data_IF_151540926451
#
_entry.id   IF_151540926451
#
_cell.length_a   1.000
_cell.length_b   1.000
_cell.length_c   1.000
_cell.angle_alpha   90.00
_cell.angle_beta   90.00
_cell.angle_gamma   90.00
#
_symmetry.space_group_name_H-M   'P 1'
#
loop_
_entity.id
_entity.type
_entity.pdbx_description
1 polymer ?
#
# COMPACT_ATOMS: atom_id res chain seq x y z
N UNK A 1 -59.68 2.43 44.67
CA UNK A 1 -59.32 3.23 43.97
C UNK A 1 -58.22 3.22 43.36
N UNK A 2 -57.91 3.33 42.21
CA UNK A 2 -56.80 2.51 41.08
C UNK A 2 -56.25 3.93 40.33
N UNK A 3 -55.03 4.36 40.45
CA UNK A 3 -54.47 5.23 40.22
C UNK A 3 -53.69 4.60 38.45
N UNK A 4 -53.75 5.26 37.68
CA UNK A 4 -53.15 4.80 36.56
C UNK A 4 -51.19 4.96 36.27
N UNK A 5 -51.04 3.94 35.74
CA UNK A 5 -49.27 4.27 35.83
C UNK A 5 -49.24 4.85 34.38
N UNK A 6 -48.88 6.16 34.57
CA UNK A 6 -47.84 6.85 33.87
C UNK A 6 -46.63 6.31 32.85
N UNK A 7 -46.34 5.43 32.27
CA UNK A 7 -45.49 5.17 31.53
C UNK A 7 -44.57 6.23 30.91
N UNK A 8 -43.47 6.89 31.52
CA UNK A 8 -42.57 8.14 30.75
C UNK A 8 -42.33 7.94 29.69
N UNK A 9 -42.98 7.84 28.63
CA UNK A 9 -42.49 7.53 27.16
C UNK A 9 -41.18 8.13 26.55
N UNK A 10 -41.08 9.35 27.21
CA UNK A 10 -39.77 10.30 27.23
C UNK A 10 -37.97 9.58 27.19
N UNK A 11 -38.39 8.45 28.41
CA UNK A 11 -36.61 7.42 28.14
C UNK A 11 -36.28 6.78 27.13
N UNK A 12 -37.50 6.49 26.01
CA UNK A 12 -37.36 5.66 25.44
C UNK A 12 -37.01 6.12 23.93
N UNK A 13 -37.23 7.19 23.54
CA UNK A 13 -36.99 8.62 22.83
C UNK A 13 -35.89 8.89 22.67
N UNK A 14 -35.09 9.39 23.80
CA UNK A 14 -33.91 9.83 23.99
C UNK A 14 -32.89 8.48 23.93
N UNK A 15 -33.38 7.64 24.15
CA UNK A 15 -32.18 6.40 24.16
C UNK A 15 -32.41 5.64 22.68
N UNK A 16 -33.46 5.95 21.52
CA UNK A 16 -33.28 5.47 20.44
C UNK A 16 -32.69 6.54 19.92
N UNK A 17 -32.54 7.95 19.88
CA UNK A 17 -32.09 9.00 19.06
C UNK A 17 -30.36 8.97 19.48
N UNK A 18 -30.31 8.82 20.85
CA UNK A 18 -28.45 8.38 21.48
C UNK A 18 -28.10 7.20 20.48
N UNK A 19 -29.03 6.16 20.05
CA UNK A 19 -28.55 4.78 19.58
C UNK A 19 -28.39 5.13 17.78
N UNK A 20 -29.27 5.89 17.34
CA UNK A 20 -29.01 6.52 16.49
C UNK A 20 -28.15 7.47 15.45
N UNK A 21 -27.66 8.42 16.35
CA UNK A 21 -26.20 9.25 16.18
C UNK A 21 -24.91 8.36 16.67
N UNK A 22 -24.98 7.59 17.54
CA UNK A 22 -23.82 6.42 17.40
C UNK A 22 -23.21 5.50 16.56
N UNK A 23 -24.82 5.27 16.02
CA UNK A 23 -24.62 4.18 14.68
C UNK A 23 -23.89 5.07 12.98
N UNK A 24 -23.90 6.89 13.32
CA UNK A 24 -24.12 7.65 12.35
C UNK A 24 -22.46 7.95 12.26
N UNK A 25 -21.95 7.68 13.29
CA UNK A 25 -20.39 8.33 13.33
C UNK A 25 -19.34 7.39 12.87
N UNK A 26 -19.63 5.86 12.98
CA UNK A 26 -19.13 5.05 12.49
C UNK A 26 -18.41 4.88 11.23
N UNK A 27 -19.02 5.75 10.10
CA UNK A 27 -18.81 4.97 8.75
C UNK A 27 -17.61 6.12 8.03
N UNK A 28 -16.66 6.53 8.80
CA UNK A 28 -15.59 7.43 7.97
C UNK A 28 -14.29 7.31 8.94
N UNK A 29 -13.86 6.15 8.89
CA UNK A 29 -12.56 5.74 9.47
C UNK A 29 -12.15 4.53 8.32
N UNK A 30 -12.65 4.41 6.99
CA UNK A 30 -12.14 3.39 6.16
C UNK A 30 -10.56 4.33 5.73
N UNK A 31 -9.77 3.61 6.27
CA UNK A 31 -8.52 3.89 5.37
C UNK A 31 -8.27 3.58 4.52
N UNK A 32 -7.75 5.19 3.44
CA UNK A 32 -7.69 4.74 1.95
C UNK A 32 -6.50 3.36 1.92
N UNK A 33 -6.89 2.46 0.62
CA UNK A 33 -5.71 1.74 -0.06
C UNK A 33 -4.98 3.03 -0.76
N UNK A 34 -3.54 1.98 -0.49
CA UNK A 34 -2.73 2.69 -0.97
C UNK A 34 -2.49 2.13 -2.13
N UNK A 35 -2.47 3.25 -3.66
CA UNK A 35 -2.36 3.04 -4.56
C UNK A 35 -1.01 3.47 -5.32
N UNK A 36 -0.17 2.50 -5.95
CA UNK A 36 0.72 2.86 -6.68
C UNK A 36 1.05 2.85 -7.76
N UNK A 37 1.39 3.94 -8.49
CA UNK A 37 1.35 4.21 -10.03
C UNK A 37 2.89 4.37 -10.37
N UNK A 38 3.38 3.89 -11.72
CA UNK A 38 4.75 3.83 -12.54
C UNK A 38 4.80 4.71 -13.50
N UNK A 39 6.31 5.24 -13.74
CA UNK A 39 6.39 6.14 -14.99
C UNK A 39 7.29 6.01 -15.61
N UNK A 40 6.87 4.33 -15.81
CA UNK A 40 7.64 3.60 -17.26
C UNK A 40 9.32 3.67 -17.09
N UNK A 41 9.61 4.44 -16.65
CA UNK A 41 11.36 4.88 -16.89
C UNK A 41 12.18 3.81 -16.39
N UNK A 42 13.46 3.86 -16.85
CA UNK A 42 14.44 2.87 -16.05
C UNK A 42 15.77 3.73 -15.27
N UNK A 43 15.63 3.54 -14.48
CA UNK A 43 14.68 3.21 -13.00
C UNK A 43 13.80 3.77 -13.05
N UNK A 44 12.64 2.55 -12.62
CA UNK A 44 11.24 3.54 -12.12
C UNK A 44 11.23 4.01 -10.77
N UNK A 45 10.39 5.05 -11.48
CA UNK A 45 9.93 5.66 -10.20
C UNK A 45 8.56 6.02 -9.76
N UNK A 46 8.28 5.53 -8.53
CA UNK A 46 7.36 5.14 -7.75
C UNK A 46 6.44 6.41 -7.20
N UNK A 47 4.98 6.28 -7.51
CA UNK A 47 4.09 7.42 -7.42
C UNK A 47 2.70 6.78 -6.07
N UNK A 48 3.06 7.55 -5.12
CA UNK A 48 1.78 6.88 -3.89
C UNK A 48 0.59 7.47 -3.59
N UNK A 49 -0.09 6.71 -3.75
CA UNK A 49 -1.89 8.06 -3.30
C UNK A 49 -2.36 6.72 -2.43
N UNK A 50 -3.46 7.83 -1.55
CA UNK A 50 -4.43 7.09 -0.52
C UNK A 50 -3.40 7.60 0.57
N UNK A 51 -3.56 6.17 1.71
CA UNK A 51 -3.27 6.13 3.26
C UNK A 51 -1.13 6.89 2.92
N UNK A 52 -1.19 7.43 4.28
CA UNK A 52 -0.01 7.95 3.92
C UNK A 52 0.88 7.12 5.37
N UNK A 53 0.56 6.32 6.25
CA UNK A 53 0.98 5.41 7.09
C UNK A 53 1.88 4.08 6.69
N UNK A 54 2.75 4.30 5.76
CA UNK A 54 3.65 3.13 4.96
C UNK A 54 4.63 3.45 5.72
N UNK A 55 4.77 2.23 5.85
CA UNK A 55 5.84 2.04 7.36
C UNK A 55 7.11 1.14 5.90
N UNK A 56 7.02 0.29 5.06
CA UNK A 56 8.21 0.63 4.29
C UNK A 56 7.96 0.47 2.77
N UNK A 57 8.81 0.84 2.12
CA UNK A 57 8.33 0.72 0.78
C UNK A 57 10.12 -0.73 0.53
N UNK A 58 9.38 -1.87 -0.33
CA UNK A 58 10.02 -2.90 -0.87
C UNK A 58 9.65 -3.30 -2.05
N UNK A 59 10.76 -3.54 -2.95
CA UNK A 59 11.01 -4.08 -4.37
C UNK A 59 11.42 -5.89 -4.13
N UNK A 60 11.00 -6.66 -4.11
CA UNK A 60 10.99 -8.23 -4.23
C UNK A 60 11.16 -8.50 -5.55
N UNK A 61 11.82 -9.53 -6.07
CA UNK A 61 11.99 -10.75 -7.33
C UNK A 61 10.61 -11.73 -7.19
N UNK A 62 9.83 -11.46 -7.47
CA UNK A 62 8.92 -12.55 -7.86
C UNK A 62 8.76 -13.35 -9.21
N UNK A 63 10.02 -13.66 -9.75
CA UNK A 63 10.12 -14.81 -10.89
C UNK A 63 9.82 -16.33 -10.55
N UNK A 64 10.02 -16.45 -9.55
CA UNK A 64 10.22 -18.12 -8.56
C UNK A 64 8.50 -17.83 -8.10
N UNK A 65 8.11 -19.17 -7.96
CA UNK A 65 6.62 -19.60 -7.55
C UNK A 65 6.63 -19.78 -5.78
N UNK A 66 7.29 -19.03 -5.29
CA UNK A 66 7.42 -19.14 -3.86
C UNK A 66 6.75 -17.69 -2.91
N UNK A 67 5.94 -17.86 -2.57
CA UNK A 67 5.11 -17.28 -1.49
C UNK A 67 5.73 -16.82 -0.32
N UNK A 68 7.03 -16.94 -0.21
CA UNK A 68 7.38 -16.26 1.18
C UNK A 68 7.61 -14.62 0.87
N UNK A 69 6.83 -14.28 1.45
CA UNK A 69 6.64 -12.67 1.28
C UNK A 69 8.27 -12.09 2.09
N UNK A 70 8.56 -12.82 2.40
CA UNK A 70 10.11 -12.34 3.56
C UNK A 70 11.41 -13.17 3.06
N UNK A 71 11.56 -13.75 1.92
CA UNK A 71 12.72 -13.99 1.77
C UNK A 71 13.55 -13.45 1.02
N UNK A 72 14.93 -12.88 2.04
CA UNK A 72 15.43 -11.85 2.13
C UNK A 72 16.33 -12.06 0.96
N UNK A 73 16.83 -13.38 0.35
CA UNK A 73 17.79 -13.17 -1.36
C UNK A 73 16.82 -12.91 -2.01
N UNK A 74 15.25 -12.14 -2.04
CA UNK A 74 14.88 -12.23 -3.07
C UNK A 74 13.99 -10.93 -2.82
N UNK A 75 15.03 -9.61 -1.91
CA UNK A 75 14.93 -8.52 -1.50
C UNK A 75 15.68 -7.61 -2.79
N UNK A 76 14.95 -6.69 -3.53
CA UNK A 76 16.07 -5.92 -4.57
C UNK A 76 16.45 -5.10 -4.17
N UNK A 77 15.53 -4.23 -3.37
CA UNK A 77 15.59 -2.95 -2.59
C UNK A 77 14.32 -2.62 -1.66
N UNK A 78 15.01 -1.86 -0.61
CA UNK A 78 13.96 -1.51 0.53
C UNK A 78 14.61 -0.64 1.43
N UNK A 79 13.61 0.45 1.84
CA UNK A 79 13.34 1.41 2.51
C UNK A 79 13.06 1.78 3.46
N UNK A 80 12.74 2.51 4.55
CA UNK A 80 12.26 2.36 5.69
C UNK A 80 12.54 4.42 5.72
N UNK A 81 11.20 4.94 6.40
CA UNK A 81 11.04 6.14 6.99
C UNK A 81 11.73 6.30 8.14
N UNK A 82 12.40 7.32 8.22
CA UNK A 82 12.82 7.51 9.59
C UNK A 82 11.80 7.87 11.47
N UNK A 83 11.73 8.36 11.93
CA UNK A 83 11.16 8.36 13.25
C UNK A 83 11.19 9.97 13.20
N UNK A 84 11.88 10.43 12.43
CA UNK A 84 11.18 11.97 12.16
C UNK A 84 10.56 12.40 10.59
N UNK A 85 9.76 11.65 10.04
CA UNK A 85 9.69 11.84 8.93
C UNK A 85 8.52 11.33 8.78
N UNK A 86 7.38 12.10 9.06
CA UNK A 86 6.30 11.58 8.40
C UNK A 86 5.60 12.70 7.23
N UNK A 87 5.96 12.26 6.33
CA UNK A 87 5.84 13.38 5.06
C UNK A 87 3.92 13.26 5.02
N UNK A 88 3.92 14.62 4.87
CA UNK A 88 2.40 14.80 4.63
C UNK A 88 2.23 14.83 3.25
N UNK A 89 3.19 14.63 2.47
CA UNK A 89 2.73 13.69 0.89
C UNK A 89 4.17 12.58 1.19
N UNK A 90 3.99 12.04 0.43
CA UNK A 90 4.66 10.72 -0.04
C UNK A 90 5.78 11.02 -0.94
N UNK A 91 6.78 11.25 -1.08
CA UNK A 91 7.88 10.99 -2.21
C UNK A 91 7.44 10.68 -3.26
N UNK A 92 7.84 10.66 -4.54
CA UNK A 92 8.37 10.20 -5.92
C UNK A 92 9.35 9.61 -5.12
N UNK A 93 9.55 7.98 -5.58
CA UNK A 93 10.58 7.25 -5.29
C UNK A 93 11.27 6.22 -6.04
N UNK A 94 12.26 6.88 -6.65
CA UNK A 94 12.87 6.08 -6.91
C UNK A 94 14.12 4.88 -7.00
N UNK A 95 13.28 3.66 -7.76
CA UNK A 95 14.45 2.49 -7.14
C UNK A 95 15.61 2.74 -7.22
N UNK A 96 16.66 2.59 -6.01
CA UNK A 96 17.96 2.28 -5.96
C UNK A 96 18.44 3.69 -5.30
N UNK A 97 17.64 4.87 -5.54
CA UNK A 97 17.66 6.25 -4.61
C UNK A 97 16.96 6.62 -3.06
N UNK A 98 17.45 6.33 -2.13
CA UNK A 98 17.00 7.02 -0.92
C UNK A 98 16.82 8.18 -1.12
N UNK A 99 15.47 8.57 -0.68
CA UNK A 99 15.10 10.22 -0.50
C UNK A 99 15.37 10.46 0.72
N UNK A 100 15.39 12.18 0.91
CA UNK A 100 15.22 12.49 2.24
C UNK A 100 14.19 11.70 3.17
N UNK A 101 14.41 11.72 4.26
CA UNK A 101 13.69 11.09 5.40
C UNK A 101 13.57 9.57 4.84
N UNK A 102 14.32 9.26 4.56
CA UNK A 102 14.22 6.93 4.67
C UNK A 102 15.69 6.94 4.86
N UNK A 103 15.49 5.77 4.98
CA UNK A 103 17.04 4.83 5.08
C UNK A 103 16.95 3.93 4.34
N UNK A 104 17.99 3.19 3.89
CA UNK A 104 17.91 1.75 2.93
C UNK A 104 17.58 0.77 4.07
N UNK A 105 16.81 -0.46 3.93
CA UNK A 105 16.68 -1.51 4.97
C UNK A 105 17.80 -2.51 3.98
N UNK A 106 17.23 -2.83 2.48
CA UNK A 106 17.74 -3.43 1.61
C UNK A 106 18.29 -3.11 0.58
N UNK A 107 19.56 -3.33 0.11
CA UNK A 107 20.72 -4.27 0.79
C UNK A 107 21.26 -3.81 2.23
N UNK A 108 21.17 -4.01 3.13
CA UNK A 108 22.16 -3.25 3.93
C UNK A 108 22.88 -3.02 3.89
N UNK A 109 24.17 -3.01 2.87
CA UNK A 109 25.22 -2.39 2.25
C UNK A 109 25.26 -2.14 0.73
N UNK A 110 25.66 -1.17 0.56
CA UNK A 110 25.86 -0.87 -1.01
C UNK A 110 24.50 -0.75 -1.98
N UNK A 111 24.46 -0.81 -3.05
CA UNK A 111 23.36 -0.03 -4.02
C UNK A 111 22.99 -1.41 -4.70
N UNK A 112 21.63 -1.02 -4.77
CA UNK A 112 20.64 -2.35 -5.08
C UNK A 112 21.00 -3.02 -6.18
N UNK A 113 20.59 -4.55 -6.25
CA UNK A 113 21.38 -4.89 -7.60
C UNK A 113 20.44 -4.20 -8.87
N UNK A 114 20.92 -4.60 -10.28
CA UNK A 114 19.93 -3.70 -11.40
C UNK A 114 18.95 -4.87 -11.34
N UNK A 115 17.86 -4.26 -11.80
CA UNK A 115 16.24 -4.81 -12.10
C UNK A 115 16.70 -5.24 -13.50
N UNK A 116 16.29 -6.90 -13.71
CA UNK A 116 16.63 -7.68 -15.03
C UNK A 116 15.65 -7.43 -16.18
N UNK A 117 15.39 -7.34 -17.70
CA UNK A 117 15.01 -7.32 -18.46
C UNK A 117 14.38 -8.92 -18.09
N UNK A 118 12.54 -8.96 -18.83
CA UNK A 118 11.52 -10.20 -18.55
C UNK A 118 11.98 -10.23 -17.07
N UNK A 119 12.46 -9.93 -16.04
CA UNK A 119 12.01 -10.31 -14.42
C UNK A 119 10.94 -9.43 -14.29
N UNK A 120 9.70 -9.89 -13.34
CA UNK A 120 8.90 -9.96 -12.88
C UNK A 120 8.94 -9.28 -11.62
N UNK A 121 8.92 -7.75 -11.05
CA UNK A 121 9.25 -7.70 -9.98
C UNK A 121 8.17 -6.84 -8.93
N UNK A 122 7.94 -7.13 -8.08
CA UNK A 122 6.65 -6.68 -6.92
C UNK A 122 7.30 -5.45 -6.10
N UNK A 123 6.34 -4.17 -6.73
CA UNK A 123 6.79 -3.23 -5.32
C UNK A 123 5.71 -3.29 -4.41
N UNK A 124 5.61 -3.13 -2.97
CA UNK A 124 5.11 -3.22 -2.04
C UNK A 124 5.45 -2.01 -1.08
N UNK A 125 4.26 -1.50 -0.20
CA UNK A 125 3.96 -0.30 0.27
C UNK A 125 3.43 -0.55 1.59
N UNK A 126 3.70 -1.58 2.39
CA UNK A 126 2.54 -2.04 4.11
C UNK A 126 2.23 -0.49 4.92
N UNK A 127 1.29 -0.85 5.27
CA UNK A 127 0.63 0.19 6.05
C UNK A 127 -0.03 -0.03 6.95
N UNK A 128 0.23 1.02 8.20
CA UNK A 128 -0.21 0.39 9.65
C UNK A 128 -1.10 -0.30 10.10
N UNK A 129 -2.83 0.73 9.30
CA UNK A 129 -3.53 1.21 9.20
C UNK A 129 -4.62 0.56 8.15
N UNK A 130 -3.78 0.54 6.78
CA UNK A 130 -4.90 -0.50 5.95
C UNK A 130 -4.19 -1.64 5.16
N UNK A 131 -4.62 -1.60 3.89
CA UNK A 131 -4.10 -2.94 3.28
C UNK A 131 -3.04 -2.28 2.68
N UNK A 132 -2.03 -2.82 2.05
CA UNK A 132 -0.79 -2.48 1.74
C UNK A 132 -0.92 -2.20 0.34
N UNK A 133 -0.16 -1.27 -0.34
CA UNK A 133 -0.30 -1.24 -1.88
C UNK A 133 0.76 -2.22 -2.40
N UNK A 134 0.37 -2.49 -3.91
CA UNK A 134 1.15 -3.40 -4.31
C UNK A 134 1.27 -3.00 -5.80
N UNK A 135 2.16 -3.49 -6.74
CA UNK A 135 2.25 -2.68 -8.07
C UNK A 135 3.51 -4.34 -8.43
N UNK A 136 2.63 -5.03 -9.73
CA UNK A 136 4.04 -5.72 -10.14
C UNK A 136 3.97 -5.53 -11.63
N UNK A 137 5.34 -5.31 -11.96
CA UNK A 137 5.69 -4.90 -12.77
C UNK A 137 7.38 -5.22 -13.60
N UNK A 138 7.59 -5.43 -14.72
CA UNK A 138 8.53 -6.03 -15.88
C UNK A 138 9.42 -4.94 -16.35
N UNK A 139 10.74 -5.12 -16.66
CA UNK A 139 11.26 -4.44 -18.01
C UNK A 139 11.16 -5.00 -19.00
N UNK A 140 10.78 -4.39 -19.85
CA UNK A 140 10.85 -5.03 -21.96
C UNK A 140 10.72 -3.36 -22.78
N UNK A 141 11.64 -4.16 -23.85
CA UNK A 141 12.26 -3.03 -24.70
C UNK A 141 12.80 -1.77 -24.48
N UNK A 142 13.08 -1.61 -23.36
CA UNK A 142 13.71 -0.73 -22.57
C UNK A 142 12.75 0.19 -21.61
N UNK A 143 11.53 -0.61 -21.44
CA UNK A 143 10.76 0.12 -20.51
C UNK A 143 10.21 -0.64 -19.58
N UNK A 144 9.67 0.05 -18.35
CA UNK A 144 8.90 -0.42 -17.34
C UNK A 144 7.33 -0.76 -17.48
N UNK A 145 6.75 -1.97 -17.27
CA UNK A 145 5.88 -2.29 -17.94
C UNK A 145 4.74 -2.67 -16.82
N UNK A 146 3.90 -2.30 -16.12
CA UNK A 146 2.89 -2.50 -14.99
C UNK A 146 2.26 -3.91 -15.56
N UNK A 147 2.20 -5.01 -14.88
CA UNK A 147 1.71 -6.71 -15.28
C UNK A 147 0.58 -7.21 -13.86
N UNK A 148 -0.41 -7.51 -14.63
CA UNK A 148 -1.57 -8.44 -13.42
C UNK A 148 -0.86 -10.20 -13.77
N UNK A 149 -0.85 -10.08 -12.62
CA UNK A 149 -0.94 -11.56 -11.95
C UNK A 149 -1.77 -12.44 -12.36
N UNK A 150 -1.75 -13.43 -12.84
CA UNK A 150 -2.64 -14.45 -13.23
C UNK A 150 -3.28 -15.44 -12.04
N UNK A 151 -4.16 -16.12 -11.93
CA UNK A 151 -4.20 -17.50 -11.14
C UNK A 151 -3.08 -18.28 -11.07
N UNK A 152 -2.58 -18.43 -12.35
CA UNK A 152 -1.67 -19.70 -12.81
C UNK A 152 -0.16 -18.73 -12.45
N UNK A 153 -0.43 -17.76 -12.32
CA UNK A 153 1.21 -16.86 -11.99
C UNK A 153 1.74 -16.82 -13.05
N UNK A 154 0.79 -16.24 -14.00
CA UNK A 154 1.16 -15.82 -15.33
C UNK A 154 1.47 -14.37 -15.37
N UNK A 155 2.55 -13.87 -16.10
CA UNK A 155 2.57 -12.16 -15.43
C UNK A 155 1.82 -11.53 -17.14
N UNK A 156 1.23 -11.06 -17.33
CA UNK A 156 0.09 -9.92 -18.64
C UNK A 156 0.69 -8.56 -18.47
N UNK A 157 1.02 -7.98 -19.62
CA UNK A 157 1.05 -6.52 -19.81
C UNK A 157 -0.08 -6.49 -19.43
N UNK A 158 -0.12 -5.16 -18.75
CA UNK A 158 -1.43 -4.37 -18.64
C UNK A 158 -1.42 -3.03 -19.90
N UNK A 159 -2.39 -3.46 -20.76
CA UNK A 159 -2.56 -2.83 -22.26
C UNK A 159 -3.40 -1.86 -21.52
N UNK A 160 -2.79 -0.50 -21.42
CA UNK A 160 -4.19 0.72 -21.47
C UNK A 160 -5.01 0.78 -22.05
N UNK A 161 -6.49 1.03 -21.09
CA UNK A 161 -7.84 0.87 -21.89
C UNK A 161 -7.36 2.25 -22.31
N UNK A 162 -8.01 2.56 -23.80
CA UNK A 162 -8.17 3.76 -24.28
C UNK A 162 -9.36 4.67 -23.74
#
# INVERSE_FOLDING_TARGET
MKLPNRINGGFYFAALVLLLIGSATCTHFFARDTKIEMDGRIPPTFSFFGNRDVVSIDVTDVSANDFSMYAPERAMWGIVPTTETRPDRFPKITYGIVPPGFVQRWPTTGTPRPLQPETPYRITAPTSNAPAGKLIFLIRNGQTLPVVETHNQEYYVQTPTP
#
